data_IF_828712074091
#
_entry.id   IF_828712074091
#
_cell.length_a   1.000
_cell.length_b   1.000
_cell.length_c   1.000
_cell.angle_alpha   90.00
_cell.angle_beta   90.00
_cell.angle_gamma   90.00
#
_symmetry.space_group_name_H-M   'P 1'
#
loop_
_entity.id
_entity.type
_entity.pdbx_description
1 polymer ?
#
# COMPACT_ATOMS: atom_id res chain seq x y z
N UNK A 1 6.67 8.85 -1.26
CA UNK A 1 5.11 8.65 -1.45
C UNK A 1 4.53 7.38 -1.43
N UNK A 2 3.38 6.70 -0.58
CA UNK A 2 2.83 5.29 -1.29
C UNK A 2 1.44 5.13 -0.79
N UNK A 3 1.12 4.51 -2.09
CA UNK A 3 -0.39 4.32 -2.45
C UNK A 3 -0.48 3.06 -1.21
N UNK A 4 -1.35 3.19 -0.39
CA UNK A 4 -1.05 1.56 0.94
C UNK A 4 -3.09 1.06 0.11
N UNK A 5 -2.63 -0.56 -0.17
CA UNK A 5 -4.07 -1.24 -0.45
C UNK A 5 -4.97 -0.65 0.32
N UNK A 6 -5.39 -0.08 1.45
CA UNK A 6 -6.67 0.32 2.01
C UNK A 6 -6.59 1.53 1.51
N UNK A 7 -6.17 2.31 0.37
CA UNK A 7 -6.51 3.43 -0.23
C UNK A 7 -6.43 4.75 -0.09
N UNK A 8 -5.34 4.57 1.43
CA UNK A 8 -4.73 6.07 1.94
C UNK A 8 -3.39 5.87 1.24
N UNK A 9 -2.56 7.07 1.65
CA UNK A 9 -1.43 7.34 1.23
C UNK A 9 -0.62 7.50 1.81
N UNK A 10 0.74 7.13 1.96
CA UNK A 10 1.93 7.12 3.03
C UNK A 10 2.99 8.47 2.85
N UNK A 11 2.84 9.89 3.42
CA UNK A 11 3.94 10.38 2.89
C UNK A 11 5.07 10.19 4.04
N UNK A 12 6.44 10.00 3.84
CA UNK A 12 7.54 9.82 4.43
C UNK A 12 9.02 10.24 4.19
N UNK A 13 9.70 10.25 4.61
CA UNK A 13 10.98 10.80 4.35
C UNK A 13 11.38 12.32 3.55
N UNK A 14 12.27 12.42 3.48
CA UNK A 14 12.62 13.80 3.16
C UNK A 14 12.89 14.77 3.87
N UNK A 15 13.10 16.06 3.75
CA UNK A 15 13.89 17.31 4.37
C UNK A 15 12.84 18.76 4.36
N UNK A 16 13.13 18.92 5.94
CA UNK A 16 11.60 20.10 5.86
C UNK A 16 12.30 21.54 5.58
N UNK A 17 13.85 21.11 4.94
CA UNK A 17 14.35 22.75 4.37
C UNK A 17 14.99 22.03 3.20
N UNK A 18 15.10 22.90 2.46
CA UNK A 18 16.12 22.49 0.51
C UNK A 18 15.46 22.25 0.12
N UNK A 19 15.82 21.13 -1.13
CA UNK A 19 15.67 20.62 -2.13
C UNK A 19 16.20 19.30 -2.11
N UNK A 20 15.95 18.45 -3.52
CA UNK A 20 16.36 17.65 -3.50
C UNK A 20 17.68 17.42 -4.43
N UNK A 21 18.99 16.54 -4.08
CA UNK A 21 20.26 16.93 -4.68
C UNK A 21 21.32 16.49 -3.82
N UNK A 22 22.61 16.53 -3.50
CA UNK A 22 23.46 16.26 -2.89
C UNK A 22 23.62 17.90 -2.00
N UNK A 23 23.72 17.83 -0.56
CA UNK A 23 23.96 19.20 0.06
C UNK A 23 23.34 19.49 -0.02
N UNK A 24 21.81 19.59 -0.51
CA UNK A 24 20.81 20.67 -0.66
C UNK A 24 20.07 20.89 0.62
N UNK A 25 19.56 19.71 0.89
CA UNK A 25 18.75 19.67 1.99
C UNK A 25 19.33 19.71 3.87
N UNK A 26 18.45 20.49 4.32
CA UNK A 26 18.54 20.66 5.62
C UNK A 26 17.74 19.68 6.77
N UNK A 27 17.42 19.72 7.76
CA UNK A 27 16.73 19.38 9.15
C UNK A 27 15.51 18.35 8.70
N UNK A 28 15.75 17.11 8.49
CA UNK A 28 15.67 15.78 8.48
C UNK A 28 14.06 15.79 8.83
N UNK A 29 13.14 15.29 7.95
CA UNK A 29 11.86 14.85 8.74
C UNK A 29 11.70 13.45 8.86
N UNK A 30 11.69 13.40 10.33
CA UNK A 30 11.26 12.24 10.68
C UNK A 30 10.07 11.65 10.86
N UNK A 31 9.04 12.75 10.90
CA UNK A 31 7.47 12.25 11.00
C UNK A 31 6.95 11.89 9.63
N UNK A 32 6.16 10.99 9.65
CA UNK A 32 5.77 10.45 8.07
C UNK A 32 4.40 10.91 8.27
N UNK A 33 3.20 11.23 7.52
CA UNK A 33 2.27 11.39 7.69
C UNK A 33 1.31 10.90 6.69
N UNK A 34 -0.16 10.26 7.27
CA UNK A 34 -1.18 9.55 6.96
C UNK A 34 -1.98 10.03 6.24
N UNK A 35 -2.39 10.23 4.84
CA UNK A 35 -3.73 11.51 4.13
C UNK A 35 -4.60 9.94 3.78
N UNK A 36 -5.91 10.10 4.48
CA UNK A 36 -6.56 9.79 3.63
C UNK A 36 -7.88 10.52 3.43
N UNK A 37 -8.17 10.16 1.77
CA UNK A 37 -8.95 10.54 1.15
C UNK A 37 -10.46 10.68 1.48
N UNK A 38 -10.78 9.99 2.07
CA UNK A 38 -12.91 9.68 2.29
C UNK A 38 -12.80 9.95 3.59
N UNK A 39 -12.06 10.57 4.75
CA UNK A 39 -13.10 11.47 5.84
C UNK A 39 -12.65 12.69 5.23
N UNK A 40 -13.36 13.30 6.53
CA UNK A 40 -13.93 14.80 6.22
C UNK A 40 -12.79 15.67 5.72
N UNK A 41 -12.53 17.05 4.91
CA UNK A 41 -11.91 17.79 4.78
C UNK A 41 -11.47 18.44 6.28
N UNK A 42 -10.34 18.42 6.48
CA UNK A 42 -9.19 19.11 7.81
C UNK A 42 -9.31 17.48 8.53
N UNK A 43 -9.87 16.68 8.15
CA UNK A 43 -9.04 15.67 9.48
C UNK A 43 -8.00 14.62 8.44
N UNK A 44 -8.02 14.60 7.19
CA UNK A 44 -7.01 14.04 6.38
C UNK A 44 -6.05 14.08 6.22
N UNK A 45 -5.44 14.60 7.64
CA UNK A 45 -4.14 14.08 7.71
C UNK A 45 -3.96 13.97 9.16
N UNK A 46 -2.62 13.05 9.04
CA UNK A 46 -2.46 12.66 10.61
C UNK A 46 -0.78 11.96 10.66
N UNK A 47 -0.25 12.73 11.64
CA UNK A 47 1.31 12.52 11.57
C UNK A 47 1.12 11.26 12.76
N UNK A 48 2.15 9.90 12.05
CA UNK A 48 2.69 8.66 12.79
C UNK A 48 3.45 8.45 13.57
N UNK A 49 4.08 7.24 14.23
CA UNK A 49 5.43 7.34 14.72
C UNK A 49 6.44 7.64 13.97
N UNK A 50 7.43 8.75 14.36
CA UNK A 50 8.57 9.51 13.63
C UNK A 50 9.69 7.88 13.82
N UNK A 51 10.46 7.89 12.80
CA UNK A 51 11.79 7.13 12.17
C UNK A 51 13.07 8.30 13.06
N UNK A 52 13.76 6.79 13.13
CA UNK A 52 15.14 7.91 13.84
C UNK A 52 16.15 7.89 12.69
N UNK A 53 15.57 6.92 11.49
CA UNK A 53 16.98 7.42 10.15
C UNK A 53 16.30 8.22 9.16
N UNK A 54 17.39 9.57 9.09
CA UNK A 54 16.73 10.31 8.05
C UNK A 54 17.23 9.58 6.51
N UNK A 55 16.11 9.47 6.03
CA UNK A 55 15.38 9.54 4.65
C UNK A 55 15.47 10.52 3.58
N UNK A 56 16.77 10.85 3.53
CA UNK A 56 16.79 11.92 2.69
C UNK A 56 17.28 11.78 1.01
N UNK A 57 17.85 12.81 -0.13
CA UNK A 57 17.76 12.16 -1.39
C UNK A 57 18.49 10.59 -1.80
N UNK A 58 17.78 10.37 -2.32
CA UNK A 58 18.50 8.88 -3.06
C UNK A 58 17.92 8.11 -2.12
N UNK A 59 16.65 8.18 -1.01
CA UNK A 59 15.84 7.43 -0.35
C UNK A 59 14.85 6.83 -1.27
N UNK A 60 13.87 5.54 -1.07
CA UNK A 60 12.78 5.07 -1.66
C UNK A 60 12.16 4.42 -0.70
N UNK A 61 10.89 4.55 -0.93
CA UNK A 61 10.02 3.23 -0.06
C UNK A 61 8.61 3.00 -1.58
N UNK A 62 8.46 1.85 -0.84
CA UNK A 62 7.65 0.43 -2.05
C UNK A 62 6.19 -0.12 -1.01
N UNK A 63 5.41 -0.64 -1.21
CA UNK A 63 4.79 -1.25 -0.48
C UNK A 63 5.00 -2.78 -0.88
N UNK A 64 5.03 -3.73 0.08
CA UNK A 64 5.05 -5.11 -0.18
C UNK A 64 3.61 -5.99 0.30
N UNK A 65 4.01 -7.22 -0.41
CA UNK A 65 2.84 -8.15 -0.25
C UNK A 65 2.19 -7.93 1.07
N UNK A 66 2.45 -7.90 2.18
CA UNK A 66 2.26 -8.23 3.53
C UNK A 66 1.54 -7.12 3.74
N UNK A 67 1.14 -5.78 2.63
CA UNK A 67 0.91 -4.46 3.24
C UNK A 67 1.63 -3.34 4.36
N UNK A 68 3.11 -4.13 4.10
CA UNK A 68 3.85 -3.19 4.93
C UNK A 68 4.96 -2.02 3.85
N UNK A 69 5.84 -1.13 4.36
CA UNK A 69 6.46 -0.36 3.60
C UNK A 69 7.40 -0.81 3.78
N UNK A 70 8.39 -1.15 2.44
CA UNK A 70 10.26 -1.32 2.57
C UNK A 70 10.12 0.35 2.10
N UNK A 71 11.41 0.68 3.65
CA UNK A 71 12.21 2.10 3.06
C UNK A 71 13.41 1.71 3.31
N UNK A 72 14.15 2.73 2.14
CA UNK A 72 15.48 2.26 2.44
C UNK A 72 16.81 3.36 1.60
N UNK A 73 17.79 3.18 1.48
CA UNK A 73 18.36 4.69 1.54
C UNK A 73 18.45 5.48 2.26
N UNK A 74 19.02 6.64 2.44
CA UNK A 74 19.63 7.45 1.38
C UNK A 74 21.25 7.55 1.27
N UNK A 75 21.61 7.81 0.19
CA UNK A 75 22.41 8.66 -0.15
C UNK A 75 22.67 9.63 -0.68
N UNK A 76 22.81 10.84 0.31
CA UNK A 76 22.90 12.25 -0.42
C UNK A 76 24.23 12.91 -0.75
N UNK A 77 25.07 11.83 -1.13
CA UNK A 77 26.57 11.70 -0.99
C UNK A 77 26.82 11.84 -2.48
N UNK A 78 28.20 12.18 -3.12
CA UNK A 78 28.64 11.73 -4.47
C UNK A 78 29.82 10.45 -4.06
N UNK A 79 29.03 9.21 -4.12
CA UNK A 79 29.51 7.67 -3.90
C UNK A 79 28.91 7.39 -2.10
N UNK A 80 30.15 6.45 -1.78
CA UNK A 80 29.74 6.02 -0.54
C UNK A 80 30.57 7.10 0.70
N UNK A 81 30.16 7.73 1.83
CA UNK A 81 30.75 8.95 2.25
C UNK A 81 29.78 8.35 4.19
N UNK A 82 30.67 8.20 5.02
CA UNK A 82 30.03 7.71 5.91
C UNK A 82 30.52 9.14 7.27
N UNK A 83 31.35 9.76 6.80
CA UNK A 83 31.94 11.14 7.29
C UNK A 83 31.12 11.93 7.18
N UNK A 84 30.29 12.47 6.90
CA UNK A 84 29.38 13.42 6.69
C UNK A 84 28.06 13.62 7.49
N UNK A 85 27.44 15.03 7.19
CA UNK A 85 26.32 15.26 7.69
C UNK A 85 24.79 14.11 7.99
N UNK A 86 25.20 13.94 6.70
CA UNK A 86 23.88 12.16 6.33
C UNK A 86 24.65 11.78 5.91
N UNK A 87 24.95 10.61 6.57
CA UNK A 87 26.24 9.47 6.13
C UNK A 87 25.33 8.59 4.90
N UNK A 88 26.17 7.57 4.20
CA UNK A 88 25.06 6.98 3.21
C UNK A 88 24.46 5.75 3.76
N UNK A 89 23.13 5.84 4.16
CA UNK A 89 22.61 5.08 4.85
C UNK A 89 22.24 2.91 4.01
N UNK A 90 22.63 2.39 4.84
CA UNK A 90 22.47 1.25 4.59
C UNK A 90 21.40 0.07 4.76
N UNK A 91 21.11 0.19 5.88
CA UNK A 91 19.74 -0.49 6.53
C UNK A 91 18.39 0.22 5.57
N UNK A 92 17.63 -1.51 5.82
CA UNK A 92 16.43 -1.00 5.67
C UNK A 92 15.50 -1.01 6.30
N UNK A 93 14.60 -0.41 6.94
CA UNK A 93 13.36 -0.59 7.52
C UNK A 93 12.14 -1.18 6.55
N UNK A 94 11.10 -1.84 7.18
CA UNK A 94 9.70 -1.88 7.20
C UNK A 94 8.75 -1.10 8.45
N UNK A 95 8.55 -0.48 7.82
CA UNK A 95 7.02 0.27 8.24
C UNK A 95 6.02 -0.46 8.07
N UNK A 96 5.39 -0.27 9.21
CA UNK A 96 4.16 -1.20 9.74
C UNK A 96 2.99 -0.04 9.52
N UNK A 97 1.83 0.38 8.82
CA UNK A 97 1.03 0.91 9.02
C UNK A 97 -0.20 0.62 9.80
N UNK A 98 -0.66 1.55 10.35
CA UNK A 98 -1.53 1.41 11.60
C UNK A 98 -2.85 0.46 10.99
N UNK A 99 -3.40 -0.03 10.01
CA UNK A 99 -4.23 -1.03 9.85
C UNK A 99 -3.63 -2.53 10.04
N UNK A 100 -2.17 -2.54 10.11
CA UNK A 100 -1.57 -3.81 10.77
C UNK A 100 -1.43 -3.65 12.02
N UNK A 101 -1.72 -2.84 13.37
CA UNK A 101 -2.29 -3.36 14.76
C UNK A 101 -2.45 -4.43 14.61
N UNK A 102 -1.83 -5.05 15.43
CA UNK A 102 -2.11 -6.55 16.33
C UNK A 102 -3.73 -6.38 16.72
N UNK A 103 -4.02 -5.48 17.55
CA UNK A 103 -6.07 -4.88 17.82
C UNK A 103 -6.69 -5.36 16.76
N UNK A 104 -6.08 -5.15 15.44
CA UNK A 104 -6.87 -5.19 14.43
C UNK A 104 -7.34 -6.41 13.64
N UNK A 105 -6.21 -7.56 14.04
CA UNK A 105 -5.82 -8.76 13.43
C UNK A 105 -7.22 -9.73 13.11
N UNK A 106 -8.38 -9.40 14.03
CA UNK A 106 -9.52 -9.84 13.80
C UNK A 106 -10.36 -9.72 12.41
N UNK A 107 -9.59 -8.70 11.88
CA UNK A 107 -10.28 -7.93 10.70
C UNK A 107 -9.75 -8.45 9.47
N UNK A 108 -8.31 -9.04 9.56
CA UNK A 108 -7.55 -9.11 8.86
C UNK A 108 -8.23 -10.13 7.51
N UNK A 109 -8.25 -10.22 6.31
CA UNK A 109 -9.03 -11.43 5.51
C UNK A 109 -7.77 -12.16 4.84
N UNK A 110 -8.37 -13.37 4.78
CA UNK A 110 -7.10 -14.41 4.18
C UNK A 110 -7.51 -14.34 2.38
N UNK A 111 -7.13 -14.03 1.81
CA UNK A 111 -7.33 -14.70 0.72
C UNK A 111 -7.28 -16.26 0.39
N UNK A 112 -8.27 -16.74 -0.08
CA UNK A 112 -8.15 -18.23 -0.74
C UNK A 112 -7.58 -18.02 -2.53
N UNK A 113 -5.84 -18.28 -2.77
CA UNK A 113 -5.77 -18.42 -4.35
C UNK A 113 -6.20 -19.09 -4.95
N UNK A 114 -6.48 -20.70 -4.58
CA UNK A 114 -6.62 -21.49 -5.24
C UNK A 114 -8.61 -21.58 -5.69
N UNK A 115 -9.24 -20.23 -5.19
CA UNK A 115 -10.52 -20.43 -5.06
C UNK A 115 -10.92 -18.68 -6.37
N UNK A 116 -9.49 -18.03 -6.35
CA UNK A 116 -9.43 -16.74 -7.16
C UNK A 116 -9.10 -16.76 -8.62
N UNK A 117 -9.54 -16.44 -9.53
CA UNK A 117 -8.49 -16.37 -11.02
C UNK A 117 -7.60 -15.47 -11.01
N UNK A 118 -6.41 -16.52 -11.24
CA UNK A 118 -4.96 -15.66 -11.81
C UNK A 118 -4.99 -14.75 -12.78
N UNK A 119 -5.59 -15.24 -13.74
CA UNK A 119 -5.94 -14.37 -14.92
C UNK A 119 -7.15 -13.07 -15.13
N UNK A 120 -6.62 -12.42 -15.33
CA UNK A 120 -8.09 -11.39 -15.54
C UNK A 120 -8.19 -10.89 -16.72
N UNK A 121 -9.02 -10.43 -17.21
CA UNK A 121 -9.43 -10.30 -18.34
C UNK A 121 -10.46 -8.53 -18.01
N UNK A 122 -11.06 -8.04 -19.12
CA UNK A 122 -11.33 -6.81 -18.27
C UNK A 122 -12.85 -6.67 -18.97
N UNK A 123 -13.58 -5.88 -18.09
CA UNK A 123 -14.79 -5.69 -17.74
C UNK A 123 -15.85 -7.22 -17.67
N UNK A 124 -14.86 -7.98 -16.93
CA UNK A 124 -15.63 -9.32 -16.46
C UNK A 124 -15.73 -9.18 -14.66
N UNK A 125 -16.68 -10.26 -14.72
CA UNK A 125 -17.70 -10.64 -13.54
C UNK A 125 -16.27 -11.67 -12.78
N UNK A 126 -15.95 -11.43 -11.60
CA UNK A 126 -15.00 -12.16 -10.81
C UNK A 126 -15.41 -12.65 -9.48
N UNK A 127 -15.00 -13.99 -8.54
CA UNK A 127 -15.79 -14.16 -7.35
C UNK A 127 -13.96 -14.17 -6.62
N UNK A 128 -13.75 -13.58 -5.51
CA UNK A 128 -13.06 -13.65 -4.58
C UNK A 128 -13.31 -14.07 -3.00
N UNK A 129 -12.84 -15.47 -2.89
CA UNK A 129 -13.35 -15.95 -2.02
C UNK A 129 -11.97 -15.63 -0.89
N UNK A 130 -12.72 -15.65 0.43
CA UNK A 130 -11.65 -15.29 1.61
C UNK A 130 -12.07 -15.67 3.25
N UNK A 131 -11.29 -16.05 3.57
CA UNK A 131 -11.75 -16.12 5.50
C UNK A 131 -11.19 -14.52 6.26
N UNK A 132 -11.93 -14.67 7.28
CA UNK A 132 -12.03 -13.37 8.53
C UNK A 132 -12.33 -14.00 9.40
N UNK A 133 -11.77 -13.82 10.75
CA UNK A 133 -11.96 -14.46 12.18
C UNK A 133 -12.84 -13.07 13.02
N UNK A 134 -13.33 -12.57 12.21
CA UNK A 134 -14.20 -11.79 13.01
C UNK A 134 -15.80 -12.64 13.31
N UNK A 135 -16.21 -11.82 14.66
CA UNK A 135 -17.09 -12.19 15.33
C UNK A 135 -18.68 -11.92 14.56
N UNK A 136 -18.30 -10.52 14.09
CA UNK A 136 -20.05 -9.80 13.64
C UNK A 136 -19.58 -9.98 11.77
N UNK A 137 -21.05 -10.29 11.37
CA UNK A 137 -21.11 -10.50 10.16
C UNK A 137 -20.42 -9.65 8.95
N UNK A 138 -19.44 -9.54 8.02
CA UNK A 138 -18.75 -8.62 7.42
C UNK A 138 -20.02 -7.84 6.29
N UNK A 139 -19.83 -6.90 6.38
CA UNK A 139 -20.84 -5.69 5.64
C UNK A 139 -20.28 -5.61 4.95
N UNK A 140 -21.13 -5.40 3.34
CA UNK A 140 -20.70 -4.70 2.53
C UNK A 140 -19.96 -3.55 2.02
N UNK A 141 -20.29 -2.56 2.91
CA UNK A 141 -19.94 -0.98 2.84
C UNK A 141 -18.54 -1.18 3.61
N UNK A 142 -18.15 -1.92 4.21
CA UNK A 142 -16.97 -1.94 4.57
C UNK A 142 -15.85 -2.98 3.95
N UNK A 143 -16.53 -3.72 3.09
CA UNK A 143 -15.64 -4.40 1.96
C UNK A 143 -15.10 -3.32 0.92
N UNK A 144 -13.45 -3.92 0.65
CA UNK A 144 -13.01 -3.20 -1.00
C UNK A 144 -12.38 -4.23 -1.41
N UNK A 145 -12.16 -4.35 -2.58
CA UNK A 145 -11.00 -5.57 -3.71
C UNK A 145 -10.57 -4.29 -3.98
N UNK A 146 -8.83 -4.20 -3.53
CA UNK A 146 -8.01 -3.49 -4.33
C UNK A 146 -6.80 -4.30 -5.02
N UNK A 147 -6.39 -3.42 -6.31
CA UNK A 147 -5.46 -3.96 -7.32
C UNK A 147 -4.35 -3.09 -7.18
N UNK A 148 -3.02 -2.97 -6.21
CA UNK A 148 -1.99 -2.29 -6.63
C UNK A 148 -1.29 -3.05 -7.55
N UNK A 149 -0.50 -1.95 -8.09
CA UNK A 149 0.73 -2.17 -9.20
C UNK A 149 1.98 -1.64 -8.04
N UNK A 150 3.00 -2.79 -7.91
CA UNK A 150 4.35 -1.79 -7.26
C UNK A 150 5.22 -1.70 -8.14
N UNK A 151 5.55 -0.31 -7.84
CA UNK A 151 5.99 0.86 -8.67
C UNK A 151 7.36 0.17 -8.55
N UNK A 152 7.92 0.88 -9.77
CA UNK A 152 10.01 1.36 -9.41
C UNK A 152 9.77 2.53 -8.92
N UNK A 153 10.44 2.94 -7.49
CA UNK A 153 10.76 4.16 -7.39
C UNK A 153 12.40 4.46 -7.29
N UNK A 154 12.46 5.71 -7.53
CA UNK A 154 14.08 6.18 -7.58
C UNK A 154 13.80 8.13 -7.37
N UNK A 155 14.63 8.56 -6.78
CA UNK A 155 14.93 10.00 -6.86
C UNK A 155 13.44 10.57 -6.83
N UNK A 156 12.14 9.99 -5.88
CA UNK A 156 11.08 10.65 -5.72
C UNK A 156 10.00 10.11 -6.84
N UNK A 157 10.68 9.91 -7.91
CA UNK A 157 9.90 9.26 -8.97
C UNK A 157 9.15 7.83 -8.55
N UNK A 158 7.54 7.60 -8.57
CA UNK A 158 7.55 6.39 -8.85
C UNK A 158 6.67 5.61 -9.97
N UNK A 159 7.50 4.96 -10.96
CA UNK A 159 6.75 4.61 -11.99
C UNK A 159 6.11 3.53 -12.06
N UNK A 160 4.69 3.63 -12.76
CA UNK A 160 4.15 3.18 -12.63
C UNK A 160 2.39 2.78 -11.44
N UNK A 161 3.30 3.44 -10.47
CA UNK A 161 2.29 3.65 -9.17
C UNK A 161 0.60 3.29 -9.60
N UNK A 162 0.23 2.82 -8.88
CA UNK A 162 -2.04 3.22 -9.04
C UNK A 162 -2.41 2.18 -7.96
N UNK A 163 -3.05 2.77 -7.70
CA UNK A 163 -4.18 1.77 -6.70
C UNK A 163 -5.82 1.85 -7.59
N UNK A 164 -6.05 0.22 -7.91
CA UNK A 164 -7.35 0.35 -8.32
C UNK A 164 -8.45 -0.26 -7.23
N UNK A 165 -9.72 0.35 -7.42
CA UNK A 165 -10.72 0.37 -6.45
C UNK A 165 -11.72 -0.22 -7.24
N UNK A 166 -11.93 -1.61 -7.36
CA UNK A 166 -12.58 -2.74 -7.93
C UNK A 166 -14.16 -2.30 -7.79
N UNK A 167 -15.59 -2.66 -8.80
CA UNK A 167 -16.58 -2.55 -8.77
C UNK A 167 -16.88 -3.84 -7.66
N UNK A 168 -17.15 -3.30 -6.72
CA UNK A 168 -17.47 -4.20 -5.63
C UNK A 168 -19.51 -4.40 -5.79
N UNK A 169 -19.98 -5.92 -5.96
CA UNK A 169 -21.27 -5.85 -6.44
C UNK A 169 -21.79 -6.27 -5.53
N UNK A 170 -21.56 -7.76 -4.74
CA UNK A 170 -21.93 -8.34 -3.40
C UNK A 170 -21.16 -8.98 -2.84
N UNK A 171 -20.88 -9.06 -1.10
CA UNK A 171 -20.68 -9.94 -0.20
C UNK A 171 -21.33 -10.67 0.18
N UNK A 172 -20.84 -12.27 -0.34
CA UNK A 172 -22.01 -13.22 0.12
C UNK A 172 -21.40 -14.33 1.24
N UNK A 173 -21.90 -14.41 2.17
CA UNK A 173 -21.26 -15.71 3.06
C UNK A 173 -21.16 -16.93 2.72
N UNK A 174 -20.26 -17.59 2.68
CA UNK A 174 -20.20 -18.91 2.38
C UNK A 174 -19.84 -19.89 3.53
N UNK A 175 -20.44 -20.04 4.50
CA UNK A 175 -19.88 -20.77 6.01
C UNK A 175 -18.93 -20.18 6.87
N UNK A 176 -18.86 -20.73 8.00
CA UNK A 176 -18.16 -19.77 8.98
C UNK A 176 -17.00 -18.87 8.65
N UNK A 177 -17.59 -17.81 8.65
CA UNK A 177 -16.08 -16.80 8.81
C UNK A 177 -15.90 -16.95 7.13
N UNK A 178 -16.27 -17.75 6.21
CA UNK A 178 -16.00 -17.51 4.60
C UNK A 178 -16.97 -16.58 4.12
N UNK A 179 -16.45 -16.16 3.14
CA UNK A 179 -17.34 -14.83 2.30
C UNK A 179 -16.18 -15.19 1.13
N UNK A 180 -17.48 -15.17 -0.31
CA UNK A 180 -17.56 -14.88 -1.43
C UNK A 180 -18.01 -13.39 -2.21
N UNK A 181 -16.32 -12.92 -2.82
CA UNK A 181 -16.98 -11.52 -3.04
C UNK A 181 -17.00 -11.36 -5.01
N UNK A 182 -17.86 -10.75 -5.07
CA UNK A 182 -18.31 -10.58 -6.73
C UNK A 182 -17.59 -9.02 -7.02
N UNK A 183 -16.99 -9.27 -7.80
CA UNK A 183 -16.45 -8.15 -8.12
C UNK A 183 -16.13 -7.55 -10.11
N UNK A 184 -16.22 -6.78 -10.19
CA UNK A 184 -15.85 -6.21 -11.65
C UNK A 184 -13.96 -5.85 -11.98
N UNK A 185 -13.80 -6.70 -12.90
CA UNK A 185 -12.19 -6.23 -12.86
C UNK A 185 -11.99 -5.11 -13.75
N UNK A 186 -11.34 -4.14 -13.93
CA UNK A 186 -11.24 -2.68 -14.60
C UNK A 186 -11.94 -2.95 -16.30
N UNK A 187 -11.86 -1.86 -16.61
CA UNK A 187 -12.80 -1.68 -17.68
C UNK A 187 -12.28 -2.12 -19.41
N UNK A 188 -10.94 -1.33 -18.97
CA UNK A 188 -9.72 -1.68 -19.92
C UNK A 188 -8.53 -1.15 -19.46
N UNK A 189 -7.66 -1.26 -20.80
CA UNK A 189 -6.27 -1.05 -20.54
C UNK A 189 -5.62 0.33 -20.45
N UNK A 190 -6.60 1.42 -20.46
CA UNK A 190 -6.28 2.83 -19.99
C UNK A 190 -6.48 3.08 -18.29
N UNK A 191 -7.18 2.40 -17.85
CA UNK A 191 -7.66 2.27 -16.35
C UNK A 191 -6.53 1.07 -15.83
N UNK A 192 -6.25 -0.16 -16.24
CA UNK A 192 -5.10 -0.63 -15.80
C UNK A 192 -4.92 -1.53 -16.69
N UNK A 193 -3.57 -0.95 -17.36
CA UNK A 193 -2.39 -1.80 -18.35
C UNK A 193 -2.38 -3.26 -18.20
N UNK A 194 -2.10 -4.09 -19.05
CA UNK A 194 -2.10 -5.20 -19.02
C UNK A 194 -0.26 -5.49 -17.89
N UNK A 195 -0.33 -6.44 -17.42
CA UNK A 195 0.44 -6.75 -16.22
C UNK A 195 0.34 -7.69 -14.70
N UNK A 196 1.22 -7.49 -14.19
CA UNK A 196 0.94 -8.15 -12.75
C UNK A 196 0.42 -7.11 -11.83
N UNK A 197 -0.34 -7.41 -10.86
CA UNK A 197 -1.01 -7.11 -10.28
C UNK A 197 -0.96 -7.43 -8.57
N UNK A 198 -0.96 -7.05 -7.16
CA UNK A 198 -0.87 -7.50 -6.43
C UNK A 198 -2.73 -7.04 -5.81
N UNK A 199 -3.34 -8.23 -5.42
CA UNK A 199 -5.04 -8.42 -5.54
C UNK A 199 -5.24 -8.54 -3.76
N UNK A 200 -5.78 -7.41 -3.47
CA UNK A 200 -6.01 -7.01 -2.00
C UNK A 200 -7.60 -7.35 -1.78
N UNK A 201 -8.22 -8.11 -0.60
CA UNK A 201 -9.17 -7.46 0.42
C UNK A 201 -9.11 -6.52 1.19
N UNK A 202 -9.85 -5.66 1.20
CA UNK A 202 -9.80 -5.03 2.83
C UNK A 202 -10.41 -4.49 3.29
N UNK A 203 -11.21 -5.24 4.79
CA UNK A 203 -11.90 -5.18 5.56
C UNK A 203 -11.74 -4.48 6.60
N UNK A 204 -12.82 -3.79 6.79
CA UNK A 204 -12.58 -2.27 7.73
C UNK A 204 -11.33 -1.79 7.48
N UNK A 205 -10.60 -0.74 6.44
CA UNK A 205 -9.36 -0.50 6.46
C UNK A 205 -8.31 -1.60 6.67
N UNK A 206 -8.55 -2.85 7.08
CA UNK A 206 -7.47 -3.62 6.96
C UNK A 206 -7.24 -4.15 6.03
N UNK A 207 -6.11 -4.56 5.27
CA UNK A 207 -5.79 -5.20 4.01
C UNK A 207 -5.72 -6.99 4.15
N UNK A 208 -6.05 -7.64 3.53
CA UNK A 208 -5.23 -9.27 3.40
C UNK A 208 -3.63 -8.82 3.17
N UNK A 209 -3.05 -10.21 3.18
CA UNK A 209 -1.65 -10.26 2.54
C UNK A 209 -2.21 -9.91 1.11
N UNK A 210 -1.68 -9.62 0.11
CA UNK A 210 -1.52 -9.33 -1.79
C UNK A 210 -1.38 -11.00 -1.83
N UNK A 211 -2.31 -11.28 -2.99
CA UNK A 211 -2.02 -12.28 -4.24
C UNK A 211 -1.55 -11.65 -5.73
N UNK A 212 -0.97 -12.76 -5.90
CA UNK A 212 -0.55 -12.37 -7.70
C UNK A 212 -1.89 -12.19 -8.39
N UNK A 213 -2.02 -11.16 -9.15
CA UNK A 213 -2.74 -11.65 -10.41
C UNK A 213 -2.01 -10.64 -12.00
N UNK A 214 -2.60 -11.47 -12.53
CA UNK A 214 -2.15 -10.64 -14.10
C UNK A 214 -3.59 -11.00 -15.00
N UNK A 215 -3.52 -8.90 -15.56
CA UNK A 215 -4.38 -8.57 -16.34
C UNK A 215 -4.08 -8.54 -17.60
N UNK A 216 -4.88 -9.33 -18.51
CA UNK A 216 -4.31 -10.04 -20.16
C UNK A 216 -5.43 -8.99 -20.62
#
# INVERSE_FOLDING_TARGET
>A
MSLLPSGEVLILSGAKRGSSGWGFARDPNFTPVLYNPRVKRGERFRELAPTTIPRMYHSTATVLQDGRVLVAGSNTNNGYIYDAMFPTELRAEKFSPPYLDPALEKFKPQIDPAATPEKLGFNQKIAVQFKVNQVEPVKQENIRVTMYVPAFTTHSVSMNMRLLDLGLEAVKPNGPGVYSIDVWTPPNTTIAPTGYYLLFVVNQGVPSEGIWVQIK
#
